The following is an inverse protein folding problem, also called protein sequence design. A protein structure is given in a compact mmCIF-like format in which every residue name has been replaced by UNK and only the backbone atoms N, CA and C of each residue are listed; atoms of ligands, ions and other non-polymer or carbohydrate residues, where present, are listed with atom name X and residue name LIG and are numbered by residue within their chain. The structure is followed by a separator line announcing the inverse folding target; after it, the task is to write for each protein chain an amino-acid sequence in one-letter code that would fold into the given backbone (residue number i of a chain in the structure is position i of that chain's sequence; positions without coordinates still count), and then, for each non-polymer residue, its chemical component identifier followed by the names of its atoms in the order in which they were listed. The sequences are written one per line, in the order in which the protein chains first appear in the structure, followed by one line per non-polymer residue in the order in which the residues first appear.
data_IF_509630285956
#
_entry.id   IF_509630285956
#
_cell.length_a   1.000
_cell.length_b   1.000
_cell.length_c   1.000
_cell.angle_alpha   90.00
_cell.angle_beta   90.00
_cell.angle_gamma   90.00
#
_symmetry.space_group_name_H-M   'P 1'
#
loop_
_entity.id
_entity.type
_entity.pdbx_description
1 polymer ?
#
# COMPACT_ATOMS: atom_id res chain seq x y z
N UNK A 1 13.05 -4.59 -19.26
CA UNK A 1 13.14 -5.75 -17.87
C UNK A 1 12.31 -4.82 -17.43
N UNK A 2 10.90 -5.08 -16.61
CA UNK A 2 9.73 -4.34 -16.07
C UNK A 2 10.37 -3.96 -14.39
N UNK A 3 10.08 -2.85 -14.31
CA UNK A 3 10.10 -2.50 -12.89
C UNK A 3 9.14 -1.87 -12.50
N UNK A 4 9.02 -1.31 -11.01
CA UNK A 4 7.68 -1.09 -10.27
C UNK A 4 7.05 0.69 -11.05
N UNK A 5 8.31 1.43 -11.47
CA UNK A 5 7.97 2.46 -12.11
C UNK A 5 6.90 2.28 -13.47
N UNK A 6 7.13 1.21 -14.25
CA UNK A 6 6.71 0.95 -15.27
C UNK A 6 5.03 0.75 -15.20
N UNK A 7 4.35 0.40 -13.58
CA UNK A 7 3.37 0.06 -14.04
C UNK A 7 2.38 0.98 -13.37
N UNK A 8 1.37 0.68 -14.08
CA UNK A 8 -0.06 1.83 -14.66
C UNK A 8 -1.15 1.37 -13.38
N UNK A 9 -1.56 2.57 -12.81
CA UNK A 9 -2.39 2.24 -11.95
C UNK A 9 -3.57 3.03 -11.79
N UNK A 10 -4.55 2.63 -11.14
CA UNK A 10 -6.28 3.53 -11.45
C UNK A 10 -6.23 4.83 -10.05
N UNK A 11 -5.85 5.95 -9.80
CA UNK A 11 -6.50 6.88 -8.83
C UNK A 11 -8.02 6.49 -8.31
N UNK A 12 -8.67 7.23 -7.49
CA UNK A 12 -9.95 6.56 -6.92
C UNK A 12 -10.90 7.28 -7.50
N UNK A 13 -10.54 8.19 -8.29
CA UNK A 13 -11.60 8.57 -9.56
C UNK A 13 -11.03 7.94 -10.58
N UNK A 14 -10.81 6.88 -10.53
CA UNK A 14 -10.92 6.28 -11.97
C UNK A 14 -9.62 6.46 -13.24
N UNK A 15 -8.57 7.54 -13.06
CA UNK A 15 -7.86 8.28 -13.56
C UNK A 15 -6.44 7.33 -13.41
N UNK A 16 -5.81 7.25 -14.97
CA UNK A 16 -4.59 6.04 -14.59
C UNK A 16 -3.21 7.13 -14.73
N UNK A 17 -2.32 6.64 -13.76
CA UNK A 17 -0.94 7.18 -13.41
C UNK A 17 -0.34 6.33 -13.48
N UNK A 18 0.82 6.78 -14.04
CA UNK A 18 2.06 5.57 -13.87
C UNK A 18 2.88 5.31 -12.64
N UNK A 19 3.49 5.08 -11.66
CA UNK A 19 4.34 5.03 -10.52
C UNK A 19 5.54 5.60 -10.91
N UNK A 20 6.04 5.65 -12.08
CA UNK A 20 6.99 6.78 -12.71
C UNK A 20 6.58 8.01 -12.09
N UNK A 21 5.62 8.27 -11.45
CA UNK A 21 5.09 9.72 -10.96
C UNK A 21 6.41 9.57 -9.45
N UNK A 22 6.98 8.33 -9.28
CA UNK A 22 7.14 8.27 -7.53
C UNK A 22 8.30 8.12 -7.91
N UNK A 23 9.16 8.19 -8.74
CA UNK A 23 10.58 7.94 -8.74
C UNK A 23 11.04 8.33 -7.89
N UNK A 24 12.18 7.82 -7.50
CA UNK A 24 13.15 8.73 -6.37
C UNK A 24 12.52 9.21 -4.64
N UNK A 25 11.15 7.84 -4.91
CA UNK A 25 10.29 8.10 -3.47
C UNK A 25 10.64 6.84 -2.58
N UNK A 26 10.63 6.63 -1.40
CA UNK A 26 10.30 5.27 -0.89
C UNK A 26 8.95 5.51 -0.95
N UNK A 27 8.27 4.10 -0.72
CA UNK A 27 7.16 3.80 -1.48
C UNK A 27 6.56 2.30 -0.29
N UNK A 28 5.84 2.69 0.43
CA UNK A 28 5.08 2.01 1.14
C UNK A 28 3.56 2.26 0.32
N UNK A 29 3.50 0.04 0.16
CA UNK A 29 2.36 -0.12 -0.75
C UNK A 29 1.20 -1.06 0.23
N UNK A 30 0.33 -0.94 0.35
CA UNK A 30 -0.64 -1.68 1.68
C UNK A 30 -1.45 -1.82 0.56
N UNK A 31 -2.36 -2.67 1.00
CA UNK A 31 -3.50 -2.88 0.54
C UNK A 31 -4.74 -2.68 2.09
N UNK A 32 -5.96 -2.21 1.78
CA UNK A 32 -6.74 -1.60 2.80
C UNK A 32 -8.33 -2.10 3.23
N UNK A 33 -8.96 -1.68 3.95
CA UNK A 33 -9.85 -2.31 4.17
C UNK A 33 -10.49 -1.21 5.32
N UNK A 34 -11.85 -0.74 4.88
CA UNK A 34 -12.59 -0.03 5.86
C UNK A 34 -13.35 -0.75 7.06
N UNK A 35 -13.63 -1.43 7.20
CA UNK A 35 -14.42 -2.59 8.15
C UNK A 35 -13.33 -3.92 8.75
N UNK A 36 -11.91 -3.85 9.19
CA UNK A 36 -10.89 -4.54 9.55
C UNK A 36 -10.91 -4.15 10.59
N UNK A 37 -10.53 -5.64 11.24
CA UNK A 37 -9.78 -5.07 12.89
C UNK A 37 -8.60 -4.51 12.56
N UNK A 38 -8.27 -4.50 11.80
CA UNK A 38 -6.95 -3.64 11.90
C UNK A 38 -6.89 -1.96 11.06
N UNK A 39 -8.09 -2.04 10.68
CA UNK A 39 -8.13 -0.54 10.39
C UNK A 39 -7.71 0.48 10.88
N UNK A 40 -7.34 0.54 11.94
CA UNK A 40 -6.95 1.59 12.89
C UNK A 40 -5.19 2.07 12.43
N UNK A 41 -4.45 1.15 11.94
CA UNK A 41 -3.42 1.12 11.35
C UNK A 41 -3.46 2.67 10.12
N UNK A 42 -4.98 2.82 9.76
CA UNK A 42 -4.41 3.92 9.05
C UNK A 42 -3.88 5.06 9.69
N UNK A 43 -4.43 5.29 11.43
CA UNK A 43 -3.34 6.21 12.08
C UNK A 43 -2.55 6.19 12.10
N UNK A 44 -1.64 5.32 12.31
CA UNK A 44 -0.09 4.90 12.26
C UNK A 44 0.35 5.54 10.58
N UNK A 45 -0.54 5.11 9.59
CA UNK A 45 0.24 5.19 8.59
C UNK A 45 0.26 6.80 7.52
N UNK A 46 -0.99 7.48 8.36
CA UNK A 46 -0.88 8.63 8.58
C UNK A 46 0.18 9.27 9.35
N UNK A 47 0.37 8.72 10.53
CA UNK A 47 1.54 9.14 10.89
C UNK A 47 2.73 9.52 10.35
N UNK A 48 2.97 8.39 9.70
CA UNK A 48 4.78 8.23 9.09
C UNK A 48 4.41 9.15 7.80
N UNK A 49 3.12 9.29 7.02
CA UNK A 49 3.51 9.86 6.04
C UNK A 49 3.87 11.28 6.54
N UNK A 50 2.48 11.98 7.48
CA UNK A 50 2.94 13.50 7.94
C UNK A 50 4.12 13.53 8.30
N UNK A 51 5.20 12.66 8.50
CA UNK A 51 6.59 12.87 9.32
C UNK A 51 7.74 12.90 8.26
N UNK A 52 7.24 11.76 6.91
CA UNK A 52 8.13 11.62 6.01
C UNK A 52 7.85 12.06 4.83
N UNK A 53 7.03 12.67 4.63
CA UNK A 53 6.61 13.07 3.03
C UNK A 53 7.47 13.94 2.76
N UNK A 54 7.95 14.57 3.42
CA UNK A 54 8.57 15.70 2.73
C UNK A 54 10.36 15.33 2.72
N UNK A 55 10.68 13.86 3.08
CA UNK A 55 12.30 13.25 3.26
C UNK A 55 11.75 12.45 1.72
N UNK A 56 10.69 12.52 1.45
CA UNK A 56 10.44 11.43 0.10
C UNK A 56 9.60 10.09 0.13
N UNK A 57 8.77 10.33 1.36
CA UNK A 57 7.85 8.84 1.23
C UNK A 57 6.59 9.14 0.80
N UNK A 58 6.02 7.72 0.20
CA UNK A 58 4.81 7.97 -0.20
C UNK A 58 4.21 6.48 0.01
N UNK A 59 3.08 6.89 0.70
CA UNK A 59 2.37 5.77 0.73
C UNK A 59 0.97 5.38 0.10
N UNK A 60 1.21 4.35 -0.95
CA UNK A 60 -0.26 4.00 -1.46
C UNK A 60 -1.24 2.92 -1.54
N UNK A 61 -2.35 3.51 -1.02
CA UNK A 61 -3.39 2.75 -0.20
C UNK A 61 -4.48 2.04 -1.63
N UNK A 62 -3.84 0.83 -1.57
CA UNK A 62 -5.46 -0.11 -2.62
C UNK A 62 -6.47 -0.81 -1.78
N UNK A 63 -7.84 -0.24 -2.05
CA UNK A 63 -8.48 -0.96 -0.70
C UNK A 63 -8.72 -2.03 -1.81
N UNK A 64 -9.42 -3.36 -0.70
CA UNK A 64 -9.49 -4.54 -1.49
C UNK A 64 -10.59 -5.39 -0.69
N UNK A 65 -11.86 -5.99 -1.58
CA UNK A 65 -12.54 -6.73 -0.99
C UNK A 65 -12.59 -7.70 -0.70
N UNK A 66 -11.36 -8.29 -0.77
CA UNK A 66 -11.08 -9.98 -1.02
C UNK A 66 -11.24 -10.53 0.43
N UNK A 67 -10.74 -9.93 1.48
CA UNK A 67 -10.28 -10.35 3.18
C UNK A 67 -11.70 -10.29 4.28
N UNK A 68 -12.35 -11.47 3.75
CA UNK A 68 -13.68 -11.71 4.91
C UNK A 68 -15.02 -10.00 4.61
N UNK A 69 -14.86 -9.72 3.01
CA UNK A 69 -15.63 -8.46 2.48
C UNK A 69 -15.94 -7.67 3.25
N UNK A 70 -14.66 -6.97 3.98
CA UNK A 70 -14.28 -6.06 4.80
C UNK A 70 -14.54 -4.47 3.77
N UNK A 71 -13.86 -4.09 2.79
CA UNK A 71 -14.29 -3.18 1.98
C UNK A 71 -15.04 -3.37 1.10
N UNK A 72 -16.80 -3.38 1.62
CA UNK A 72 -17.29 -3.37 0.50
C UNK A 72 -18.18 -1.72 -0.47
N UNK A 73 -17.60 -0.78 0.09
CA UNK A 73 -18.02 0.15 -0.53
C UNK A 73 -17.44 0.74 -1.80
N UNK A 74 -18.38 1.78 -2.19
CA UNK A 74 -17.34 2.56 -3.64
C UNK A 74 -16.42 3.25 -3.21
N UNK A 75 -15.30 3.45 -4.42
CA UNK A 75 -14.06 4.54 -4.34
C UNK A 75 -14.01 5.73 -3.27
N UNK A 76 -15.38 6.25 -4.02
CA UNK A 76 -15.94 7.89 -3.07
C UNK A 76 -15.98 7.41 -1.43
N UNK A 77 -16.73 6.53 -1.28
CA UNK A 77 -17.26 6.12 0.53
C UNK A 77 -15.86 5.48 0.73
N UNK A 78 -15.01 5.08 0.36
CA UNK A 78 -13.89 4.78 1.04
C UNK A 78 -12.73 5.94 1.14
N UNK A 79 -12.65 6.77 0.61
CA UNK A 79 -12.24 7.89 0.49
C UNK A 79 -12.78 9.00 1.70
N UNK A 80 -14.08 8.81 1.41
CA UNK A 80 -15.09 10.08 2.51
C UNK A 80 -14.27 9.22 3.96
N UNK A 81 -14.50 8.22 4.26
CA UNK A 81 -14.34 6.87 5.34
C UNK A 81 -13.21 7.30 5.76
N UNK A 82 -11.88 7.34 5.01
CA UNK A 82 -10.69 7.46 5.26
C UNK A 82 -10.23 8.90 5.87
N UNK A 83 -11.11 9.52 4.95
CA UNK A 83 -10.75 11.06 5.56
C UNK A 83 -11.39 11.77 6.47
N UNK A 84 -12.40 11.37 6.63
CA UNK A 84 -13.34 11.82 7.85
C UNK A 84 -13.06 11.18 9.34
N UNK A 85 -12.82 9.73 9.12
CA UNK A 85 -12.58 9.24 10.46
C UNK A 85 -10.60 9.35 10.98
N UNK A 86 -9.75 9.28 9.85
CA UNK A 86 -8.47 9.30 10.01
C UNK A 86 -7.60 10.32 9.01
N UNK A 87 -8.21 10.94 8.80
CA UNK A 87 -7.65 12.71 8.14
C UNK A 87 -6.48 12.17 7.10
N UNK A 88 -6.42 10.90 6.56
CA UNK A 88 -5.74 9.83 5.51
C UNK A 88 -5.82 11.76 4.42
N UNK A 89 -4.63 11.45 4.40
CA UNK A 89 -3.89 12.21 3.41
C UNK A 89 -2.91 11.73 2.05
N UNK A 90 -2.43 10.58 2.41
CA UNK A 90 -1.47 9.46 1.26
C UNK A 90 -2.58 9.33 0.51
N UNK A 91 -1.82 8.68 -1.09
CA UNK A 91 -2.42 8.27 -1.85
C UNK A 91 -3.67 6.99 -1.74
N UNK A 92 -4.65 7.32 -2.19
CA UNK A 92 -5.80 5.91 -2.57
C UNK A 92 -5.97 5.73 -3.37
N UNK A 93 -6.16 4.70 -4.21
CA UNK A 93 -6.33 3.68 -4.97
C UNK A 93 -7.71 3.36 -5.61
N UNK A 94 -8.10 3.26 -6.83
CA UNK A 94 -9.17 2.58 -7.30
C UNK A 94 -8.74 0.60 -6.58
N UNK A 95 -10.15 0.29 -5.57
CA UNK A 95 -10.32 -0.84 -5.36
C UNK A 95 -10.17 -2.23 -6.21
N UNK A 96 -9.06 -3.28 -5.96
CA UNK A 96 -8.12 -3.93 -6.50
C UNK A 96 -8.41 -5.47 -5.80
N UNK A 97 -8.30 -6.47 -6.64
CA UNK A 97 -7.86 -7.96 -6.34
C UNK A 97 -6.61 -7.63 -6.13
N UNK A 98 -5.86 -8.19 -5.27
CA UNK A 98 -5.18 -8.78 -5.01
C UNK A 98 -4.66 -10.37 -5.20
N UNK A 99 -5.49 -11.17 -5.00
CA UNK A 99 -5.44 -12.50 -5.12
C UNK A 99 -5.95 -12.94 -5.97
N UNK A 100 -5.52 -14.25 -6.94
CA UNK A 100 -6.75 -15.01 -7.79
C UNK A 100 -6.69 -14.53 -9.19
N UNK A 101 -7.33 -14.80 -9.65
CA UNK A 101 -7.29 -14.28 -11.43
C UNK A 101 -7.28 -13.52 -11.88
N UNK A 102 -8.15 -12.46 -10.94
CA UNK A 102 -8.44 -10.83 -11.47
C UNK A 102 -7.46 -9.81 -10.50
N UNK A 103 -6.27 -10.84 -10.01
CA UNK A 103 -4.97 -9.81 -9.48
C UNK A 103 -4.35 -8.64 -10.56
N UNK A 104 -4.80 -7.39 -9.61
CA UNK A 104 -4.31 -6.17 -10.28
C UNK A 104 -2.79 -6.51 -10.59
N UNK A 105 -2.19 -5.64 -11.76
CA UNK A 105 -0.72 -5.98 -11.81
C UNK A 105 -0.07 -5.81 -11.32
N UNK A 106 -0.09 -4.76 -10.54
CA UNK A 106 1.01 -4.42 -9.57
C UNK A 106 1.09 -5.00 -8.32
N UNK A 107 0.44 -5.68 -8.49
CA UNK A 107 0.24 -7.28 -7.05
C UNK A 107 0.38 -8.07 -7.63
N UNK A 108 0.81 -8.53 -9.26
CA UNK A 108 1.25 -9.54 -9.84
C UNK A 108 2.92 -9.46 -9.44
N UNK A 109 3.38 -8.05 -10.00
CA UNK A 109 4.56 -7.43 -9.74
C UNK A 109 5.14 -7.68 -8.37
N UNK A 110 4.40 -7.09 -7.03
CA UNK A 110 4.95 -6.91 -5.56
C UNK A 110 5.18 -8.40 -5.19
N UNK A 111 4.14 -9.32 -5.83
CA UNK A 111 4.11 -10.90 -5.11
C UNK A 111 5.15 -11.35 -5.59
N UNK A 112 5.01 -11.40 -7.03
CA UNK A 112 6.83 -12.58 -7.24
C UNK A 112 7.60 -12.32 -6.60
N UNK A 113 8.40 -13.94 -6.33
CA UNK A 113 9.58 -13.14 -5.49
C UNK A 113 9.53 -12.65 -4.31
N UNK A 114 8.79 -12.57 -3.92
CA UNK A 114 8.68 -11.99 -2.49
C UNK A 114 7.46 -12.44 -1.66
N UNK A 115 7.44 -13.56 -0.90
CA UNK A 115 6.50 -14.63 -0.40
C UNK A 115 6.15 -13.96 1.21
N UNK A 116 5.00 -14.87 1.85
CA UNK A 116 5.19 -14.09 3.32
C UNK A 116 5.89 -15.25 4.04
N UNK A 117 6.41 -14.93 5.73
CA UNK A 117 6.97 -15.68 6.01
C UNK A 117 6.79 -17.32 6.05
N UNK A 118 5.08 -17.64 5.68
CA UNK A 118 4.95 -18.90 5.44
C UNK A 118 4.97 -19.38 4.52
N UNK A 119 6.11 -18.86 3.36
CA UNK A 119 6.27 -19.27 1.63
C UNK A 119 5.43 -18.59 0.90
N UNK A 120 4.22 -18.37 1.39
CA UNK A 120 2.94 -18.40 0.06
C UNK A 120 3.42 -17.19 -0.39
N UNK A 121 3.35 -16.87 -1.99
CA UNK A 121 3.00 -15.75 -2.25
C UNK A 121 1.70 -14.62 -2.40
N UNK A 122 0.77 -15.42 -1.81
CA UNK A 122 -0.67 -14.45 -1.74
C UNK A 122 -0.60 -13.78 -0.57
N UNK A 123 -1.24 -12.41 -0.93
CA UNK A 123 -1.87 -11.88 0.55
C UNK A 123 -2.53 -12.66 1.74
N UNK A 124 -1.93 -12.17 2.30
CA UNK A 124 -2.75 -12.88 3.98
C UNK A 124 -4.09 -12.52 3.64
N UNK A 125 -3.49 -10.81 4.50
CA UNK A 125 -4.98 -10.00 4.96
C UNK A 125 -4.96 -9.12 4.38
N UNK A 126 -5.82 -7.95 5.21
CA UNK A 126 -5.82 -6.56 4.74
C UNK A 126 -4.47 -6.13 5.63
N UNK A 127 -4.30 -5.14 5.26
CA UNK A 127 -2.95 -3.93 5.73
C UNK A 127 -1.84 -5.32 5.74
N UNK A 128 -1.22 -5.72 4.56
CA UNK A 128 -0.03 -6.27 4.34
C UNK A 128 0.48 -5.45 3.40
N UNK A 129 2.22 -4.54 3.83
CA UNK A 129 2.67 -4.05 3.74
C UNK A 129 3.86 -3.98 2.03
N UNK A 130 4.32 -3.66 1.99
CA UNK A 130 5.43 -3.95 0.82
C UNK A 130 6.19 -2.37 0.77
N UNK A 131 7.60 -2.86 1.16
CA UNK A 131 8.79 -1.36 1.13
C UNK A 131 9.70 -1.60 0.05
N UNK A 132 9.41 -0.35 -0.94
CA UNK A 132 10.22 -0.11 -2.00
C UNK A 132 11.34 0.83 -2.01
N UNK A 133 12.56 1.19 -1.92
CA UNK A 133 13.55 1.62 -1.94
C UNK A 133 13.58 2.68 -3.09
N UNK A 134 14.10 3.85 -3.43
CA UNK A 134 14.16 5.06 -4.14
C UNK A 134 14.43 4.61 -5.39
N UNK A 135 15.12 3.49 -5.28
CA UNK A 135 15.50 2.89 -6.60
C UNK A 135 14.32 1.87 -7.37
N UNK A 136 13.41 1.95 -7.06
CA UNK A 136 12.50 0.64 -6.67
C UNK A 136 12.64 -0.57 -6.74
N UNK A 137 13.78 -0.80 -5.43
CA UNK A 137 13.42 -2.32 -5.43
C UNK A 137 12.66 -2.64 -4.56
N UNK A 138 12.11 -4.07 -4.59
CA UNK A 138 11.15 -4.51 -3.39
C UNK A 138 12.00 -4.65 -2.29
N UNK A 139 12.20 -3.83 -1.43
CA UNK A 139 13.43 -4.24 -0.16
C UNK A 139 12.67 -5.20 1.10
N UNK A 140 11.32 -5.05 1.45
CA UNK A 140 10.63 -6.41 2.43
C UNK A 140 9.30 -6.01 2.37
N UNK A 141 9.08 -7.81 2.35
CA UNK A 141 6.91 -7.66 2.82
C UNK A 141 7.09 -7.69 4.39
N UNK A 142 6.12 -7.27 4.57
CA UNK A 142 5.54 -7.13 5.93
C UNK A 142 4.06 -7.22 6.04
N UNK A 143 3.93 -8.29 7.27
CA UNK A 143 2.63 -9.01 7.35
C UNK A 143 1.67 -7.83 8.03
N UNK A 144 0.10 -8.64 7.72
CA UNK A 144 -1.07 -7.76 8.56
C UNK A 144 -0.55 -6.88 9.95
N UNK A 145 -0.19 -7.88 10.79
CA UNK A 145 -0.15 -7.42 12.10
C UNK A 145 1.15 -6.63 12.66
N UNK A 146 2.02 -6.51 11.26
CA UNK A 146 2.66 -5.55 11.89
C UNK A 146 2.47 -4.05 11.71
N UNK A 147 2.92 -3.69 12.87
CA UNK A 147 2.27 -2.14 12.85
C UNK A 147 2.76 -1.10 12.14
N UNK A 148 2.30 -0.27 11.69
CA UNK A 148 2.99 0.38 10.69
C UNK A 148 4.41 1.43 11.30
N UNK A 149 4.53 1.51 13.03
CA UNK A 149 5.43 2.16 13.75
C UNK A 149 6.97 1.47 13.37
N UNK A 150 6.39 -0.31 13.62
CA UNK A 150 7.48 -1.46 13.41
C UNK A 150 8.39 -1.02 12.59
N UNK A 151 7.77 -0.39 11.17
CA UNK A 151 8.63 -0.28 9.58
C UNK A 151 9.57 1.18 9.55
N UNK A 152 8.97 2.15 10.45
CA UNK A 152 10.03 3.28 10.62
C UNK A 152 11.16 3.48 10.57
N UNK A 153 11.65 2.53 11.40
CA UNK A 153 13.17 2.11 11.31
C UNK A 153 14.03 2.26 9.97
N UNK A 154 13.25 0.65 9.16
CA UNK A 154 13.24 0.66 7.72
C UNK A 154 13.14 2.02 7.33
N UNK A 155 12.14 2.65 7.13
CA UNK A 155 11.66 3.64 6.06
C UNK A 155 12.68 4.84 6.31
N UNK A 156 13.07 4.98 7.85
CA UNK A 156 14.29 5.65 7.73
C UNK A 156 15.86 5.79 7.20
N UNK A 157 16.27 4.52 7.36
CA UNK A 157 17.29 3.83 6.64
C UNK A 157 16.99 3.94 5.48
N UNK A 158 16.26 3.76 4.15
CA UNK A 158 15.73 4.25 3.00
C UNK A 158 15.59 5.52 2.50
N UNK A 159 15.13 6.32 3.38
CA UNK A 159 15.16 7.82 3.45
C UNK A 159 16.45 8.81 3.42
N UNK A 160 17.57 8.14 4.40
CA UNK A 160 19.44 8.03 4.74
C UNK A 160 18.52 9.49 5.96
N UNK A 161 17.84 9.23 6.37
CA UNK A 161 17.07 10.31 7.73
C UNK A 161 17.37 10.12 9.03
#
# INVERSE_FOLDING_TARGET
MSDIYSQVVKKSDMTDITLNEFKNKVLLIVNVASECGLTYQYEALQGLYNKYNEDGLEILGFPCNQFGAQEPGSNEEIKFFCTEKYDVSFGLFDKIDVNGDSTAPIYQFLKKDNPSESGSNDIEWNFTKFLVSRDGEIIKRFGPKTEPEEIKKDIEELLNV
#
